data_IF_738728752174
#
_entry.id   IF_738728752174
#
_cell.length_a   1.000
_cell.length_b   1.000
_cell.length_c   1.000
_cell.angle_alpha   90.00
_cell.angle_beta   90.00
_cell.angle_gamma   90.00
#
_symmetry.space_group_name_H-M   'P 1'
#
loop_
_entity.id
_entity.type
_entity.pdbx_description
1 polymer ?
#
# COMPACT_ATOMS: atom_id res chain seq x y z
N UNK A 1 -11.39 8.65 9.89
CA UNK A 1 -11.28 7.22 10.26
C UNK A 1 -10.15 6.09 8.95
N UNK A 2 -11.11 6.65 7.76
CA UNK A 2 -10.50 6.59 6.30
C UNK A 2 -8.89 7.01 6.50
N UNK A 3 -8.24 7.94 6.46
CA UNK A 3 -6.92 8.33 6.49
C UNK A 3 -5.54 7.76 7.29
N UNK A 4 -6.17 7.19 8.45
CA UNK A 4 -5.42 5.78 9.19
C UNK A 4 -5.77 4.73 8.56
N UNK A 5 -6.70 4.25 8.02
CA UNK A 5 -7.02 2.58 7.64
C UNK A 5 -5.74 3.06 6.13
N UNK A 6 -5.63 3.71 5.59
CA UNK A 6 -5.35 4.03 4.27
C UNK A 6 -3.63 4.42 4.80
N UNK A 7 -2.68 4.54 5.22
CA UNK A 7 -1.66 4.71 6.43
C UNK A 7 -1.16 3.30 6.57
N UNK A 8 -2.43 2.51 7.41
CA UNK A 8 -1.87 1.31 7.54
C UNK A 8 -2.33 0.43 6.38
N UNK A 9 -2.45 0.60 5.41
CA UNK A 9 -2.85 -0.15 4.30
C UNK A 9 -1.36 -0.07 3.35
N UNK A 10 -1.01 0.79 3.38
CA UNK A 10 0.37 1.33 2.86
C UNK A 10 1.97 0.52 4.14
N UNK A 11 1.34 0.05 4.84
CA UNK A 11 2.39 -0.65 5.87
C UNK A 11 3.30 0.07 7.19
N UNK A 12 2.32 1.47 7.26
CA UNK A 12 2.35 1.88 8.99
C UNK A 12 1.78 0.86 9.58
N UNK A 13 2.18 1.07 10.94
CA UNK A 13 1.59 0.15 12.21
C UNK A 13 0.29 1.56 12.98
N UNK A 14 -0.48 1.43 13.54
CA UNK A 14 -1.52 2.09 13.97
C UNK A 14 -0.77 3.09 14.53
N UNK A 15 0.27 2.89 15.40
CA UNK A 15 0.87 4.40 16.38
C UNK A 15 1.83 4.92 15.59
N UNK A 16 2.61 4.29 14.24
CA UNK A 16 3.56 5.29 13.40
C UNK A 16 2.16 6.23 12.57
N UNK A 17 1.75 5.51 12.31
CA UNK A 17 0.31 6.24 11.57
C UNK A 17 -0.16 7.70 12.47
N UNK A 18 -0.29 7.18 13.93
CA UNK A 18 -1.24 8.34 14.54
C UNK A 18 0.02 9.33 14.70
N UNK A 19 1.38 8.54 15.33
CA UNK A 19 2.60 9.52 15.32
C UNK A 19 3.02 10.55 14.28
N UNK A 20 2.63 10.17 13.07
CA UNK A 20 3.47 11.11 11.81
C UNK A 20 2.05 11.88 11.97
N UNK A 21 0.77 11.50 11.85
CA UNK A 21 -0.58 12.48 11.78
C UNK A 21 -0.46 13.27 12.16
N UNK A 22 0.08 13.65 14.23
CA UNK A 22 0.28 14.52 15.01
C UNK A 22 1.46 15.43 14.27
N UNK A 23 2.32 14.68 14.07
CA UNK A 23 3.90 15.74 13.91
C UNK A 23 3.31 16.87 12.19
N UNK A 24 2.31 16.15 12.16
CA UNK A 24 1.86 16.72 10.32
C UNK A 24 1.39 17.85 11.05
N UNK A 25 0.49 17.96 12.02
CA UNK A 25 -0.64 18.79 12.84
C UNK A 25 0.32 20.36 13.14
N UNK A 26 1.30 19.32 14.53
CA UNK A 26 2.23 20.58 15.02
C UNK A 26 3.92 19.92 14.66
N UNK A 27 4.64 20.68 14.62
CA UNK A 27 5.97 20.13 13.91
C UNK A 27 6.66 21.54 13.69
N UNK A 28 8.54 22.30 14.72
CA UNK A 28 8.64 20.78 15.08
C UNK A 28 8.02 19.77 16.38
N UNK A 29 8.42 18.81 16.79
CA UNK A 29 7.98 18.70 18.24
C UNK A 29 8.99 17.58 18.79
N UNK A 30 9.04 17.36 20.17
CA UNK A 30 9.65 16.34 21.03
C UNK A 30 8.78 15.27 21.11
N UNK A 31 9.85 13.81 21.48
CA UNK A 31 9.07 12.98 22.24
C UNK A 31 7.47 12.84 23.13
N UNK A 32 7.68 13.81 24.13
CA UNK A 32 6.81 13.86 24.75
C UNK A 32 5.08 15.06 24.37
N UNK A 33 6.09 15.49 23.56
CA UNK A 33 4.71 16.83 23.30
C UNK A 33 4.14 15.85 21.62
N UNK A 34 4.73 14.83 21.57
CA UNK A 34 3.85 13.78 20.32
C UNK A 34 2.98 12.78 21.26
N UNK A 35 3.64 12.11 22.35
CA UNK A 35 2.89 11.35 22.84
C UNK A 35 1.96 12.00 23.31
N UNK A 36 1.76 13.39 23.95
CA UNK A 36 0.17 13.79 24.52
C UNK A 36 -0.68 14.54 23.27
N UNK A 37 -0.24 14.55 21.78
CA UNK A 37 -0.74 15.11 20.90
C UNK A 37 -1.44 13.82 19.88
N UNK A 38 -0.54 12.62 19.81
CA UNK A 38 -1.18 11.70 19.37
C UNK A 38 -1.93 10.67 19.79
N UNK A 39 -1.86 10.83 21.25
CA UNK A 39 -2.79 9.98 22.21
C UNK A 39 -1.93 8.18 22.34
N UNK A 40 -1.01 8.45 21.92
CA UNK A 40 0.07 7.27 21.71
C UNK A 40 0.65 6.98 23.07
N UNK A 41 0.95 6.02 23.90
CA UNK A 41 1.50 5.91 24.82
C UNK A 41 3.15 6.42 25.00
N UNK A 42 3.66 6.86 25.82
CA UNK A 42 5.01 7.56 25.93
C UNK A 42 6.49 5.77 25.25
N UNK A 43 5.90 5.35 26.48
CA UNK A 43 6.92 4.23 25.60
C UNK A 43 6.63 3.73 24.13
N UNK A 44 5.57 3.82 23.54
CA UNK A 44 5.04 3.12 22.23
C UNK A 44 5.86 4.55 21.38
N UNK A 45 5.80 5.47 21.42
CA UNK A 45 6.23 7.10 20.96
C UNK A 45 7.47 6.54 20.54
N UNK A 46 8.49 6.62 21.23
CA UNK A 46 9.75 6.54 20.57
C UNK A 46 10.52 5.31 19.85
N UNK A 47 9.18 4.39 20.18
CA UNK A 47 9.44 3.40 19.16
C UNK A 47 8.72 3.66 17.85
N UNK A 48 7.54 4.02 17.66
CA UNK A 48 7.16 4.50 16.34
C UNK A 48 7.92 5.60 15.61
N UNK A 49 8.65 6.57 16.49
CA UNK A 49 9.09 7.76 15.88
C UNK A 49 10.89 7.22 15.27
N UNK A 50 11.25 6.16 15.86
CA UNK A 50 12.35 5.35 15.96
C UNK A 50 12.12 4.75 14.26
N UNK A 51 10.89 3.92 14.15
CA UNK A 51 10.55 3.31 12.66
C UNK A 51 9.92 4.31 11.99
N UNK A 52 9.84 5.82 12.11
CA UNK A 52 9.28 6.14 11.23
C UNK A 52 10.60 7.38 10.39
N UNK A 53 11.50 7.28 11.43
CA UNK A 53 12.82 7.74 11.06
C UNK A 53 13.93 7.06 10.35
N UNK A 54 13.85 5.96 10.83
CA UNK A 54 14.40 4.43 10.24
C UNK A 54 14.05 3.85 8.44
N UNK A 55 12.49 4.42 8.03
CA UNK A 55 12.08 4.76 7.34
C UNK A 55 12.24 6.05 5.95
N UNK A 56 12.62 6.77 7.26
CA UNK A 56 12.65 8.31 6.08
C UNK A 56 11.15 8.98 5.91
N UNK A 57 10.63 8.76 6.76
CA UNK A 57 9.19 9.63 6.92
C UNK A 57 9.25 10.50 8.03
N UNK A 58 10.13 10.84 8.82
CA UNK A 58 10.45 11.72 10.40
C UNK A 58 12.43 12.20 9.79
N UNK A 59 12.04 13.33 10.20
CA UNK A 59 13.58 13.99 10.56
C UNK A 59 14.16 14.55 11.78
N UNK A 60 15.12 14.16 12.29
CA UNK A 60 15.50 14.73 13.54
C UNK A 60 16.51 16.34 13.47
N UNK A 61 16.46 17.05 14.46
CA UNK A 61 17.36 17.88 14.95
C UNK A 61 17.41 17.92 15.77
N UNK A 62 18.55 18.65 16.69
CA UNK A 62 18.86 18.72 18.35
C UNK A 62 17.57 20.02 18.75
N UNK A 63 17.07 19.73 19.68
CA UNK A 63 16.27 20.84 20.12
C UNK A 63 17.19 21.30 21.61
N UNK A 64 16.49 22.30 22.32
CA UNK A 64 16.62 23.03 23.65
C UNK A 64 17.30 21.86 24.97
N UNK A 65 18.18 22.23 25.52
CA UNK A 65 18.30 21.20 26.67
C UNK A 65 18.75 19.89 26.33
N UNK A 66 19.29 19.29 25.23
CA UNK A 66 19.29 18.00 24.75
C UNK A 66 18.45 17.11 24.29
N UNK A 67 17.05 17.65 24.28
CA UNK A 67 16.40 17.14 23.34
C UNK A 67 16.16 16.87 21.81
N UNK A 68 15.45 16.03 21.38
CA UNK A 68 15.77 15.02 19.96
C UNK A 68 14.46 16.33 19.87
N UNK A 69 14.05 16.77 18.63
CA UNK A 69 13.40 17.22 18.07
C UNK A 69 12.69 16.56 16.35
N UNK A 70 11.13 16.28 16.57
CA UNK A 70 10.98 15.63 14.93
C UNK A 70 10.17 16.62 14.21
N UNK A 71 10.32 16.30 12.83
CA UNK A 71 9.31 16.49 12.02
C UNK A 71 9.33 15.52 10.74
N UNK A 72 8.19 15.51 10.41
CA UNK A 72 7.85 14.47 9.36
C UNK A 72 8.16 15.27 8.43
N UNK A 73 7.94 14.28 7.26
CA UNK A 73 8.76 14.38 5.84
C UNK A 73 7.30 14.78 5.25
N UNK A 74 7.24 15.79 4.36
CA UNK A 74 6.08 16.69 3.73
C UNK A 74 5.01 15.31 3.20
N UNK A 75 3.91 15.03 3.27
CA UNK A 75 3.30 13.79 2.62
C UNK A 75 3.34 13.18 1.24
N UNK A 76 3.33 14.68 0.00
CA UNK A 76 4.00 14.41 -0.93
C UNK A 76 4.88 13.82 -1.45
N UNK A 77 6.15 14.17 -0.89
CA UNK A 77 7.40 13.46 -0.67
C UNK A 77 7.53 12.38 -0.56
N UNK A 78 6.67 11.89 0.72
CA UNK A 78 7.06 10.74 1.34
C UNK A 78 5.90 9.76 0.65
N UNK A 79 4.74 10.03 0.12
CA UNK A 79 3.65 9.09 -0.67
C UNK A 79 4.60 8.84 -2.11
N UNK A 80 5.05 9.85 -2.61
CA UNK A 80 6.14 9.74 -3.99
C UNK A 80 6.73 9.06 -3.91
N UNK A 81 8.00 8.50 -2.99
CA UNK A 81 8.75 7.95 -2.62
C UNK A 81 8.10 6.57 -2.08
N UNK A 82 7.10 6.53 -1.79
CA UNK A 82 6.60 4.95 -1.69
C UNK A 82 5.95 4.42 -3.12
N UNK A 83 5.40 5.45 -4.17
CA UNK A 83 4.99 5.31 -5.19
C UNK A 83 6.04 4.66 -5.91
N UNK A 84 7.15 5.15 -5.59
CA UNK A 84 8.16 4.47 -6.81
C UNK A 84 8.77 3.47 -6.01
N UNK A 85 9.03 3.33 -5.06
CA UNK A 85 9.45 2.14 -4.25
C UNK A 85 8.81 0.90 -4.67
N UNK A 86 7.42 0.78 -4.70
CA UNK A 86 6.58 -0.51 -4.75
C UNK A 86 6.28 -0.33 -6.37
N UNK A 87 5.95 1.04 -7.37
CA UNK A 87 6.80 0.32 -8.65
C UNK A 87 7.77 -0.51 -8.86
N UNK A 88 9.01 -0.71 -8.26
CA UNK A 88 10.27 -0.84 -8.41
C UNK A 88 9.65 -2.53 -7.89
N UNK A 89 9.24 -2.62 -6.79
CA UNK A 89 9.18 -4.25 -6.17
C UNK A 89 8.00 -4.68 -6.75
N UNK A 90 7.26 -4.10 -7.32
CA UNK A 90 5.89 -5.18 -8.19
C UNK A 90 6.56 -5.43 -9.74
N UNK A 91 7.68 -4.23 -10.12
CA UNK A 91 8.27 -5.07 -11.54
C UNK A 91 9.41 -6.00 -11.46
N UNK A 92 10.32 -6.05 -9.88
CA UNK A 92 10.87 -7.46 -9.69
C UNK A 92 10.21 -7.83 -9.37
N UNK A 93 9.45 -8.45 -9.07
CA UNK A 93 8.46 -9.39 -8.81
C UNK A 93 7.24 -10.05 -10.08
N UNK A 94 7.07 -9.11 -10.63
CA UNK A 94 6.55 -9.53 -12.13
C UNK A 94 7.89 -10.33 -12.73
N UNK A 95 8.81 -10.38 -13.23
CA UNK A 95 9.82 -10.60 -13.56
C UNK A 95 10.08 -11.83 -12.98
N UNK A 96 10.25 -11.98 -11.27
CA UNK A 96 11.23 -13.09 -11.21
C UNK A 96 9.93 -14.30 -10.89
N UNK A 97 8.39 -14.13 -11.07
CA UNK A 97 7.31 -14.47 -11.06
C UNK A 97 6.82 -15.26 -12.60
N UNK A 98 7.56 -14.56 -13.34
CA UNK A 98 7.01 -14.65 -14.62
C UNK A 98 7.88 -16.06 -15.09
N UNK A 99 9.71 -15.81 -14.76
CA UNK A 99 10.53 -16.54 -14.64
C UNK A 99 9.83 -18.30 -13.92
N UNK A 100 9.49 -17.87 -12.31
CA UNK A 100 9.18 -19.43 -12.05
C UNK A 100 7.59 -19.72 -12.79
N UNK A 101 7.21 -19.11 -13.44
CA UNK A 101 5.35 -19.47 -14.04
C UNK A 101 5.91 -20.32 -15.40
N UNK A 102 5.31 -21.83 -15.08
CA UNK A 102 5.70 -23.08 -15.81
C UNK A 102 3.82 -22.79 -16.97
N UNK A 103 3.55 -22.71 -17.87
CA UNK A 103 2.68 -22.88 -18.71
C UNK A 103 1.53 -23.79 -17.61
N UNK A 104 0.99 -23.52 -17.74
CA UNK A 104 -0.59 -24.17 -17.29
C UNK A 104 -0.92 -25.35 -17.60
N UNK A 105 -1.27 -26.54 -17.25
CA UNK A 105 -1.72 -27.57 -17.51
C UNK A 105 -3.02 -27.66 -18.22
N UNK A 106 -3.33 -27.44 -19.68
CA UNK A 106 -4.34 -27.29 -20.09
C UNK A 106 -5.69 -28.33 -19.99
N UNK A 107 -5.09 -29.04 -19.39
CA UNK A 107 -6.20 -30.83 -19.45
C UNK A 107 -7.36 -30.46 -18.26
N UNK A 108 -6.85 -29.63 -17.23
CA UNK A 108 -7.58 -29.61 -15.71
C UNK A 108 -8.52 -28.35 -16.01
N UNK A 109 -9.60 -28.58 -15.20
CA UNK A 109 -10.90 -27.64 -15.36
C UNK A 109 -10.55 -26.48 -14.11
N UNK A 110 -9.96 -25.35 -14.03
CA UNK A 110 -9.70 -24.55 -12.98
C UNK A 110 -11.14 -24.00 -12.36
N UNK A 111 -11.54 -23.42 -11.01
CA UNK A 111 -11.80 -22.81 -10.26
C UNK A 111 -11.71 -21.77 -9.82
N UNK A 112 -12.11 -20.16 -10.31
CA UNK A 112 -11.91 -19.24 -9.33
C UNK A 112 -13.17 -18.76 -8.69
N UNK A 113 -12.62 -17.93 -7.37
CA UNK A 113 -13.65 -17.69 -6.10
C UNK A 113 -13.39 -16.23 -6.05
N UNK A 114 -14.68 -15.38 -5.68
CA UNK A 114 -14.19 -14.14 -5.61
C UNK A 114 -14.76 -13.24 -7.41
N UNK A 115 -15.64 -12.58 -7.11
CA UNK A 115 -16.47 -11.51 -8.34
C UNK A 115 -15.25 -11.34 -9.14
N UNK A 116 -14.28 -10.39 -8.14
CA UNK A 116 -13.61 -9.40 -8.52
C UNK A 116 -12.08 -10.05 -9.18
N UNK A 117 -11.66 -11.30 -8.82
CA UNK A 117 -11.14 -12.15 -9.03
C UNK A 117 -11.10 -13.29 -10.44
N UNK A 118 -12.75 -13.14 -10.54
CA UNK A 118 -13.44 -14.34 -11.97
C UNK A 118 -13.33 -12.96 -12.66
N UNK A 119 -13.71 -11.68 -12.63
CA UNK A 119 -13.91 -10.63 -13.57
C UNK A 119 -12.53 -10.30 -14.21
N UNK A 120 -11.49 -10.62 -13.59
CA UNK A 120 -9.75 -9.76 -13.66
C UNK A 120 -9.64 -10.99 -14.60
N UNK A 121 -9.64 -12.46 -14.13
CA UNK A 121 -9.48 -13.55 -14.76
C UNK A 121 -9.73 -13.55 -16.21
N UNK A 122 -11.17 -13.36 -16.54
CA UNK A 122 -11.96 -12.99 -17.32
C UNK A 122 -11.37 -12.46 -18.10
N UNK A 123 -11.46 -11.15 -18.26
CA UNK A 123 -10.54 -10.25 -19.36
C UNK A 123 -9.08 -10.21 -19.41
N UNK A 124 -8.60 -10.71 -18.71
CA UNK A 124 -6.87 -11.49 -18.80
C UNK A 124 -7.22 -12.59 -20.13
N UNK A 125 -8.34 -13.27 -19.63
CA UNK A 125 -8.21 -14.52 -20.98
C UNK A 125 -9.06 -14.01 -22.58
N UNK A 126 -10.03 -13.16 -21.75
CA UNK A 126 -10.44 -12.25 -23.38
C UNK A 126 -9.38 -11.42 -24.20
N UNK A 127 -9.06 -10.88 -23.55
CA UNK A 127 -7.40 -10.12 -24.07
C UNK A 127 -5.95 -10.40 -24.49
N UNK A 128 -6.06 -11.79 -24.03
CA UNK A 128 -4.87 -13.00 -24.67
C UNK A 128 -5.42 -13.62 -25.43
N UNK A 129 -6.59 -13.85 -26.29
CA UNK A 129 -7.26 -14.77 -26.96
C UNK A 129 -7.05 -14.57 -27.90
N UNK A 130 -6.36 -15.44 -28.82
CA UNK A 130 -6.01 -15.72 -30.61
C UNK A 130 -6.39 -16.13 -31.26
N UNK A 131 -7.94 -16.75 -30.95
CA UNK A 131 -9.01 -17.15 -31.77
C UNK A 131 -10.47 -16.76 -31.12
N UNK A 132 -11.30 -17.45 -30.43
CA UNK A 132 -12.39 -17.50 -29.86
C UNK A 132 -11.74 -17.60 -28.04
N UNK A 133 -13.26 -17.32 -27.72
CA UNK A 133 -13.44 -16.98 -26.13
C UNK A 133 -14.83 -17.71 -25.98
N UNK A 134 -15.31 -18.66 -25.44
CA UNK A 134 -16.32 -18.89 -24.94
C UNK A 134 -16.86 -18.35 -23.39
N UNK A 135 -18.27 -17.67 -23.35
CA UNK A 135 -18.72 -17.44 -21.85
C UNK A 135 -19.83 -17.35 -21.62
N UNK A 136 -19.55 -18.08 -20.87
CA UNK A 136 -21.12 -18.45 -20.13
C UNK A 136 -21.32 -17.58 -18.73
N UNK A 137 -21.67 -16.23 -18.96
CA UNK A 137 -21.64 -15.62 -17.53
C UNK A 137 -23.37 -14.79 -17.44
N UNK A 138 -23.38 -14.54 -16.57
CA UNK A 138 -25.14 -13.45 -15.90
C UNK A 138 -24.82 -12.52 -16.90
N UNK A 139 -25.95 -11.59 -17.04
CA UNK A 139 -26.57 -10.35 -17.66
C UNK A 139 -25.62 -9.39 -16.44
N UNK A 140 -25.22 -9.44 -15.07
CA UNK A 140 -24.37 -8.11 -14.45
C UNK A 140 -22.79 -8.40 -15.06
N UNK A 141 -22.43 -9.79 -15.32
CA UNK A 141 -20.90 -10.25 -15.37
C UNK A 141 -20.88 -9.63 -17.29
N UNK A 142 -21.69 -9.79 -18.04
CA UNK A 142 -21.59 -9.40 -19.01
C UNK A 142 -21.83 -7.77 -19.81
N UNK A 143 -22.37 -6.74 -19.12
CA UNK A 143 -22.39 -5.93 -18.70
C UNK A 143 -20.86 -5.15 -18.66
N UNK A 144 -20.50 -5.95 -17.74
CA UNK A 144 -18.61 -5.91 -17.22
C UNK A 144 -17.94 -5.84 -17.99
N UNK A 145 -18.15 -6.85 -18.84
CA UNK A 145 -17.04 -7.76 -19.25
C UNK A 145 -17.36 -7.13 -21.02
N UNK A 146 -18.65 -6.38 -21.79
CA UNK A 146 -18.59 -5.68 -23.08
C UNK A 146 -17.73 -5.07 -23.56
N UNK A 147 -17.38 -4.31 -22.68
CA UNK A 147 -15.97 -3.25 -23.42
C UNK A 147 -15.10 -3.64 -23.43
N UNK A 148 -14.34 -5.32 -22.87
CA UNK A 148 -13.35 -5.67 -23.48
C UNK A 148 -13.54 -6.89 -24.76
N UNK A 149 -14.47 -6.70 -25.26
CA UNK A 149 -14.75 -7.90 -26.37
C UNK A 149 -15.13 -7.38 -27.84
N UNK A 150 -14.84 -5.53 -27.69
CA UNK A 150 -15.36 -4.94 -28.68
C UNK A 150 -13.63 -4.54 -29.07
#
# INVERSE_FOLDING_TARGET
MELLGNLTAIGFTEYEAKVYMALLRDNPANGYQVSKRSGVPRSMVYEALGRLYARGAVLTTAGEEKSTLYRPLPPDVLLDRYDQEQRHLISDLRDGLRALHTAADEDHVWSVTGRTSVLSYAGQMIRRAKQDVWLVVNDAALETLRPLVS
#
